data_IF_859991240384
#
_entry.id   IF_859991240384
#
_cell.length_a   1.000
_cell.length_b   1.000
_cell.length_c   1.000
_cell.angle_alpha   90.00
_cell.angle_beta   90.00
_cell.angle_gamma   90.00
#
_symmetry.space_group_name_H-M   'P 1'
#
loop_
_entity.id
_entity.type
_entity.pdbx_description
1 polymer ?
#
# COMPACT_ATOMS: atom_id res chain seq x y z
N UNK A 1 4.55 12.48 17.90
CA UNK A 1 3.67 12.98 16.73
C UNK A 1 2.11 12.30 17.00
N UNK A 2 1.14 12.68 16.68
CA UNK A 2 -0.26 11.99 17.33
C UNK A 2 -0.67 11.27 15.60
N UNK A 3 -1.73 10.17 16.33
CA UNK A 3 -1.95 9.57 15.48
C UNK A 3 -2.84 10.63 14.57
N UNK A 4 -3.73 11.35 14.82
CA UNK A 4 -4.26 12.48 14.12
C UNK A 4 -3.51 13.27 13.01
N UNK A 5 -2.28 13.51 13.61
CA UNK A 5 -1.15 14.57 12.36
C UNK A 5 -0.78 13.40 11.35
N UNK A 6 -0.46 12.22 12.05
CA UNK A 6 -0.39 10.95 10.72
C UNK A 6 -1.81 11.21 9.65
N UNK A 7 -2.36 10.52 10.20
CA UNK A 7 -3.99 9.94 9.71
C UNK A 7 -4.58 11.97 8.39
N UNK A 8 -4.07 12.74 8.77
CA UNK A 8 -4.02 14.06 7.92
C UNK A 8 -2.93 14.14 6.82
N UNK A 9 -2.08 13.46 7.15
CA UNK A 9 -0.66 13.17 6.27
C UNK A 9 -1.11 12.49 5.31
N UNK A 10 -1.79 11.41 5.69
CA UNK A 10 -1.78 10.19 4.95
C UNK A 10 -3.21 10.85 3.85
N UNK A 11 -3.91 11.49 4.41
CA UNK A 11 -5.51 11.89 3.88
C UNK A 11 -4.77 12.84 2.31
N UNK A 12 -3.97 13.51 2.60
CA UNK A 12 -3.19 14.65 1.64
C UNK A 12 -1.82 13.58 0.45
N UNK A 13 -1.96 12.66 1.29
CA UNK A 13 -0.48 12.12 0.36
C UNK A 13 -0.88 11.53 -0.98
N UNK A 14 -0.50 12.00 -2.06
CA UNK A 14 -0.86 11.36 -3.29
C UNK A 14 0.73 10.16 -3.55
N UNK A 15 1.38 10.21 -2.71
CA UNK A 15 2.40 9.21 -2.91
C UNK A 15 3.17 9.18 -1.39
N UNK A 16 3.22 8.12 -1.04
CA UNK A 16 4.27 7.58 0.18
C UNK A 16 5.52 6.68 0.16
N UNK A 17 6.10 6.37 0.41
CA UNK A 17 7.57 5.61 0.73
C UNK A 17 7.27 4.31 1.41
N UNK A 18 6.73 3.12 0.75
CA UNK A 18 6.87 1.73 1.25
C UNK A 18 8.07 0.95 1.54
N UNK A 19 8.92 0.49 2.84
CA UNK A 19 9.94 -0.49 2.92
C UNK A 19 8.96 -1.66 3.08
N UNK A 20 9.91 -2.68 2.50
CA UNK A 20 9.31 -4.14 2.76
C UNK A 20 10.93 -4.78 2.59
N UNK A 21 11.00 -5.93 3.70
CA UNK A 21 12.18 -6.43 3.93
C UNK A 21 12.22 -7.73 2.68
N UNK A 22 13.49 -7.47 2.20
CA UNK A 22 13.87 -8.30 0.95
C UNK A 22 13.80 -9.64 1.86
N UNK A 23 13.13 -10.73 0.97
CA UNK A 23 13.08 -12.15 1.44
C UNK A 23 14.39 -12.92 1.29
N UNK A 24 14.84 -11.99 -0.11
CA UNK A 24 16.51 -13.16 -0.01
C UNK A 24 17.51 -12.50 0.72
N UNK A 25 17.27 -10.93 0.82
CA UNK A 25 18.60 -10.05 1.22
C UNK A 25 18.07 -9.53 3.00
N UNK A 26 17.28 -9.47 3.02
CA UNK A 26 16.33 -9.44 4.65
C UNK A 26 16.71 -7.82 4.93
N UNK A 27 17.37 -6.97 3.55
CA UNK A 27 17.50 -5.72 3.87
C UNK A 27 16.42 -4.49 3.49
N UNK A 28 15.73 -3.47 4.06
CA UNK A 28 14.41 -2.87 3.65
C UNK A 28 14.56 -2.74 2.37
N UNK A 29 13.57 -2.74 1.32
CA UNK A 29 13.99 -2.04 0.39
C UNK A 29 12.64 -0.64 0.13
N UNK A 30 13.09 0.49 -0.40
CA UNK A 30 11.90 1.87 -0.05
C UNK A 30 11.65 1.55 -1.57
N UNK A 31 10.21 1.66 -1.97
CA UNK A 31 9.68 2.26 -2.81
C UNK A 31 8.81 3.27 -2.80
N UNK A 32 8.33 4.20 -3.64
CA UNK A 32 7.25 5.01 -4.11
C UNK A 32 6.09 4.12 -4.33
N UNK A 33 4.78 4.23 -3.56
CA UNK A 33 3.93 3.54 -4.26
C UNK A 33 2.60 4.42 -3.61
N UNK A 34 1.46 4.47 -4.67
CA UNK A 34 0.25 5.24 -4.30
C UNK A 34 -0.61 4.39 -2.73
N UNK A 35 -1.18 5.08 -2.77
CA UNK A 35 -2.63 4.86 -1.25
C UNK A 35 -4.01 5.21 -0.97
N UNK A 36 -4.48 5.04 -0.85
CA UNK A 36 -6.16 5.07 0.01
C UNK A 36 -6.28 5.02 1.06
N UNK A 37 -6.62 6.01 1.41
CA UNK A 37 -6.72 6.08 3.12
C UNK A 37 -7.97 6.34 3.45
N UNK A 38 -8.16 5.88 4.58
CA UNK A 38 -10.11 5.86 5.16
C UNK A 38 -10.18 5.30 6.84
N UNK A 39 -10.43 6.38 7.06
CA UNK A 39 -10.55 6.25 8.44
C UNK A 39 -9.22 6.15 9.13
N UNK A 40 -9.33 4.56 9.67
CA UNK A 40 -7.82 4.32 10.37
C UNK A 40 -7.01 3.34 9.47
N UNK A 41 -7.35 2.76 7.87
CA UNK A 41 -7.30 1.67 7.52
C UNK A 41 -6.81 2.42 6.19
N UNK A 42 -5.25 2.12 5.69
CA UNK A 42 -4.69 2.48 4.26
C UNK A 42 -4.68 0.84 3.86
N UNK A 43 -4.82 1.23 2.26
CA UNK A 43 -5.34 0.49 1.24
C UNK A 43 -3.92 0.58 0.51
N UNK A 44 -3.23 -0.53 -0.46
CA UNK A 44 -1.96 0.03 -0.68
C UNK A 44 -2.53 -1.76 -1.82
N UNK A 45 -2.06 -0.82 -3.32
CA UNK A 45 -1.94 -2.08 -4.32
C UNK A 45 -1.25 -2.55 -4.89
N UNK A 46 -0.91 -3.64 -5.44
CA UNK A 46 0.47 -4.63 -5.95
C UNK A 46 0.66 -3.90 -7.25
N UNK A 47 1.30 -3.22 -7.92
CA UNK A 47 1.30 -2.74 -9.44
C UNK A 47 1.38 -4.18 -10.39
N UNK A 48 2.21 -5.19 -10.03
CA UNK A 48 1.40 -6.24 -10.61
C UNK A 48 0.57 -7.53 -10.06
N UNK A 49 -0.10 -6.84 -9.49
CA UNK A 49 -0.79 -7.68 -8.52
C UNK A 49 0.13 -9.04 -7.82
N UNK A 50 -0.22 -10.31 -7.19
CA UNK A 50 0.72 -11.22 -6.55
C UNK A 50 1.52 -11.69 -7.49
N UNK A 51 2.39 -11.10 -8.50
CA UNK A 51 3.53 -10.73 -8.81
C UNK A 51 4.42 -9.96 -8.73
N UNK A 52 3.66 -8.54 -8.05
CA UNK A 52 4.85 -7.79 -7.29
C UNK A 52 5.82 -8.24 -6.30
N UNK A 53 6.86 -8.18 -6.16
CA UNK A 53 8.19 -8.44 -5.32
C UNK A 53 8.06 -7.74 -3.73
N UNK A 54 7.62 -6.55 -3.86
CA UNK A 54 6.98 -6.10 -2.60
C UNK A 54 6.07 -6.81 -2.13
N UNK A 55 5.04 -7.56 -2.34
CA UNK A 55 4.09 -8.08 -2.56
C UNK A 55 4.51 -9.51 -1.92
N UNK A 56 5.46 -10.30 -2.54
CA UNK A 56 6.08 -11.36 -2.50
C UNK A 56 7.01 -11.55 -1.03
N UNK A 57 7.68 -10.25 -0.70
CA UNK A 57 8.05 -9.89 0.47
C UNK A 57 7.24 -9.98 1.61
N UNK A 58 6.32 -9.39 1.43
CA UNK A 58 5.09 -9.07 2.91
C UNK A 58 5.04 -10.45 2.83
N UNK A 59 4.67 -11.26 2.19
CA UNK A 59 4.05 -12.90 2.26
C UNK A 59 4.96 -13.28 3.27
N UNK A 60 5.90 -13.08 3.21
CA UNK A 60 7.40 -13.92 3.77
C UNK A 60 7.65 -13.32 5.24
N UNK A 61 7.00 -11.81 5.50
CA UNK A 61 7.34 -10.67 6.29
C UNK A 61 6.61 -9.17 6.49
N UNK A 62 5.38 -9.94 7.11
CA UNK A 62 4.49 -8.81 7.01
C UNK A 62 4.44 -7.95 7.55
N UNK A 63 6.01 -7.60 8.22
CA UNK A 63 5.49 -5.90 8.58
C UNK A 63 6.52 -5.49 7.91
N UNK A 64 6.08 -3.81 7.74
CA UNK A 64 6.76 -3.09 6.69
C UNK A 64 6.76 -1.24 7.49
N UNK A 65 7.43 -0.64 7.00
CA UNK A 65 7.52 0.49 7.13
C UNK A 65 6.68 1.41 6.37
N UNK A 66 6.10 2.71 6.78
CA UNK A 66 5.52 3.82 5.86
C UNK A 66 5.77 4.66 6.18
N UNK A 67 6.50 5.61 4.88
CA UNK A 67 6.98 7.04 5.31
C UNK A 67 6.28 8.19 4.50
N UNK A 68 6.01 9.40 4.92
CA UNK A 68 5.04 10.23 4.22
C UNK A 68 5.84 11.17 5.06
N UNK A 69 6.10 12.54 4.40
CA UNK A 69 6.18 13.77 5.27
C UNK A 69 7.29 13.76 6.01
N UNK A 70 8.23 12.80 6.28
CA UNK A 70 9.45 13.06 7.18
C UNK A 70 9.31 12.13 8.24
N UNK A 71 7.51 11.31 8.38
CA UNK A 71 6.96 10.57 9.63
C UNK A 71 8.10 9.35 8.82
N UNK A 72 8.20 8.27 9.81
CA UNK A 72 8.16 6.45 9.16
C UNK A 72 7.44 6.08 10.61
N UNK A 73 6.92 5.23 10.29
CA UNK A 73 6.69 4.15 11.09
C UNK A 73 6.10 2.94 10.66
N UNK A 74 6.56 2.01 11.31
CA UNK A 74 6.41 0.51 11.47
C UNK A 74 5.33 0.07 11.65
N UNK A 75 4.59 -0.92 10.88
CA UNK A 75 3.16 -1.30 10.55
C UNK A 75 2.96 -2.67 9.82
N UNK A 76 2.03 -3.28 10.09
CA UNK A 76 1.63 -4.72 10.00
C UNK A 76 0.72 -4.69 8.35
N UNK A 77 1.06 -5.14 7.51
CA UNK A 77 0.28 -5.64 6.11
C UNK A 77 -0.45 -6.84 6.03
N UNK A 78 -1.56 -6.86 5.70
CA UNK A 78 -2.53 -8.10 5.40
C UNK A 78 -3.14 -7.71 3.82
N UNK A 79 -2.45 -9.58 3.60
CA UNK A 79 -3.00 -9.50 2.44
C UNK A 79 -4.44 -9.60 1.98
N UNK A 80 -5.34 -9.07 0.66
CA UNK A 80 -6.59 -9.57 0.41
C UNK A 80 -6.51 -9.89 -0.97
N UNK A 81 -7.57 -11.34 -0.71
CA UNK A 81 -7.37 -11.83 -1.80
C UNK A 81 -9.01 -12.27 -2.33
N UNK A 82 -9.57 -11.38 -1.65
CA UNK A 82 -10.67 -11.69 -1.64
C UNK A 82 -11.82 -10.70 -2.97
N UNK A 83 -11.93 -11.32 -4.30
CA UNK A 83 -12.28 -10.14 -5.12
C UNK A 83 -13.39 -9.12 -4.80
N UNK A 84 -14.17 -9.70 -4.29
CA UNK A 84 -15.27 -8.23 -4.48
C UNK A 84 -14.92 -7.21 -3.19
N UNK A 85 -13.78 -7.65 -2.27
CA UNK A 85 -12.87 -6.63 -1.43
C UNK A 85 -12.09 -5.69 -2.57
N UNK A 86 -10.74 -6.65 -2.84
CA UNK A 86 -10.81 -5.98 -4.04
C UNK A 86 -10.77 -5.11 -5.37
N UNK A 87 -11.99 -5.15 -5.87
CA UNK A 87 -12.57 -4.97 -6.48
C UNK A 87 -13.18 -3.35 -5.76
N UNK A 88 -13.50 -3.76 -4.73
CA UNK A 88 -13.93 -2.35 -4.00
C UNK A 88 -13.10 -1.23 -3.63
N UNK A 89 -11.89 -1.79 -3.54
CA UNK A 89 -10.15 -1.31 -3.35
C UNK A 89 -9.75 -0.52 -4.89
N UNK A 90 -9.93 -1.20 -5.97
CA UNK A 90 -9.86 -0.71 -6.57
C UNK A 90 -10.70 0.82 -7.56
N UNK A 91 -11.71 0.37 -6.92
CA UNK A 91 -12.69 1.45 -7.28
C UNK A 91 -12.33 2.81 -6.34
N UNK A 92 -11.72 2.62 -5.23
CA UNK A 92 -11.18 3.32 -4.09
C UNK A 92 -10.32 4.68 -4.96
N UNK A 93 -9.08 3.71 -5.63
CA UNK A 93 -7.99 4.19 -6.69
C UNK A 93 -8.03 4.71 -7.62
N UNK A 94 -9.09 4.34 -8.30
CA UNK A 94 -9.30 4.78 -9.44
C UNK A 94 -10.52 6.08 -9.31
N UNK A 95 -11.16 6.46 -8.62
CA UNK A 95 -12.09 7.84 -7.97
C UNK A 95 -10.11 8.83 -7.21
N UNK A 96 -9.50 8.32 -6.30
CA UNK A 96 -8.66 9.40 -6.60
C UNK A 96 -7.67 9.41 -7.19
N UNK A 97 -7.14 8.15 -7.79
CA UNK A 97 -6.07 8.78 -9.28
C UNK A 97 -7.04 8.84 -10.47
N UNK A 98 -7.60 8.54 -11.04
CA UNK A 98 -8.47 8.41 -11.88
C UNK A 98 -8.64 6.82 -12.73
N UNK A 99 -9.70 6.60 -13.14
CA UNK A 99 -9.45 5.21 -14.36
C UNK A 99 -7.99 5.02 -15.45
N UNK A 100 -8.27 5.94 -15.55
CA UNK A 100 -7.07 6.03 -16.74
C UNK A 100 -5.77 5.79 -16.24
N UNK A 101 -5.41 6.75 -15.28
CA UNK A 101 -3.97 6.42 -14.97
C UNK A 101 -3.71 4.61 -13.74
N UNK A 102 -4.97 4.57 -13.42
CA UNK A 102 -4.36 3.61 -12.66
C UNK A 102 -4.44 2.26 -13.72
N UNK A 103 -5.12 2.34 -14.98
CA UNK A 103 -5.21 1.41 -16.13
C UNK A 103 -3.56 1.38 -16.31
N UNK A 104 -3.18 2.89 -16.54
CA UNK A 104 -2.04 2.48 -17.56
C UNK A 104 -0.65 2.10 -16.55
N UNK A 105 -0.99 2.04 -14.95
CA UNK A 105 0.82 1.79 -14.24
C UNK A 105 -0.18 0.25 -13.34
N UNK A 106 -1.17 -0.20 -13.54
CA UNK A 106 -1.77 -1.80 -12.75
C UNK A 106 -1.70 -2.43 -13.39
N UNK A 107 -0.66 -3.24 -13.73
CA UNK A 107 -1.11 -4.73 -14.93
C UNK A 107 -2.24 -5.61 -14.32
N UNK A 108 -2.15 -5.79 -12.99
CA UNK A 108 -3.20 -7.20 -12.63
C UNK A 108 -3.81 -6.47 -10.94
N UNK A 109 -4.91 -7.43 -11.34
CA UNK A 109 -5.56 -6.71 -9.53
C UNK A 109 -6.32 -8.21 -8.97
N UNK A 110 -5.02 -9.13 -8.49
CA UNK A 110 -6.12 -10.08 -8.26
C UNK A 110 -5.43 -10.12 -6.52
N UNK A 111 -4.88 -9.18 -6.13
CA UNK A 111 -4.27 -8.98 -4.49
C UNK A 111 -4.69 -7.65 -4.00
N UNK A 112 -4.69 -7.67 -3.19
CA UNK A 112 -4.49 -6.04 -2.54
C UNK A 112 -4.34 -6.17 -0.71
N UNK A 113 -4.08 -5.12 -0.07
CA UNK A 113 -3.01 -5.48 0.86
C UNK A 113 -3.64 -4.05 1.61
N UNK A 114 -4.18 -4.49 2.93
CA UNK A 114 -4.97 -3.77 4.21
C UNK A 114 -3.98 -3.51 5.20
N UNK A 115 -3.46 -2.08 5.84
CA UNK A 115 -2.71 -1.95 6.70
C UNK A 115 -3.88 -1.01 8.37
N UNK A 116 -3.95 -1.79 8.96
CA UNK A 116 -4.71 -1.26 10.32
C UNK A 116 -3.66 0.26 10.87
N UNK A 117 -4.36 1.16 10.87
CA UNK A 117 -3.24 2.51 11.81
C UNK A 117 -3.85 2.70 13.33
#
# INVERSE_FOLDING_TARGET
MSKADLHQKLDRAYEITLSVKGRKSGRDIPRPVWLVHEGKTLYLLPVQGSDTNWYKNLLVDPMLKISVNGVEIPVRGKPITDSNRIDDIVRKFKSKYGEGEVKKYYTKFDVAVEVQL
#
